data_IF_142485717578
#
_entry.id   IF_142485717578
#
_cell.length_a   1.000
_cell.length_b   1.000
_cell.length_c   1.000
_cell.angle_alpha   90.00
_cell.angle_beta   90.00
_cell.angle_gamma   90.00
#
_symmetry.space_group_name_H-M   'P 1'
#
loop_
_entity.id
_entity.type
_entity.pdbx_description
1 polymer ?
#
# COMPACT_ATOMS: atom_id res chain seq x y z
N UNK A 1 15.16 2.82 15.57
CA UNK A 1 15.20 3.99 15.35
C UNK A 1 14.04 4.45 14.91
N UNK A 2 13.46 4.88 15.71
CA UNK A 2 11.69 5.76 15.84
C UNK A 2 11.50 6.56 14.88
N UNK A 3 11.36 6.28 13.56
CA UNK A 3 11.32 7.33 12.91
C UNK A 3 10.50 8.70 13.12
N UNK A 4 11.53 10.22 13.38
CA UNK A 4 11.23 10.84 13.54
C UNK A 4 9.74 11.62 13.22
N UNK A 5 9.06 11.14 11.84
CA UNK A 5 8.30 11.26 11.17
C UNK A 5 6.62 10.62 12.13
N UNK A 6 7.27 9.96 12.26
CA UNK A 6 6.25 8.89 12.79
C UNK A 6 5.67 9.96 14.08
N UNK A 7 6.62 10.11 14.93
CA UNK A 7 6.32 10.72 16.13
C UNK A 7 5.72 12.28 15.54
N UNK A 8 6.00 13.06 14.66
CA UNK A 8 5.94 14.41 14.18
C UNK A 8 3.93 14.07 13.72
N UNK A 9 3.69 12.98 12.99
CA UNK A 9 2.36 12.78 12.29
C UNK A 9 1.12 12.81 14.19
N UNK A 10 1.52 11.64 14.65
CA UNK A 10 0.98 11.02 15.68
C UNK A 10 0.71 12.38 16.88
N UNK A 11 1.88 13.17 16.95
CA UNK A 11 1.58 14.58 17.77
C UNK A 11 0.83 15.96 16.82
N UNK A 12 0.66 15.98 15.74
CA UNK A 12 -0.12 16.65 15.34
C UNK A 12 -1.73 16.41 15.12
N UNK A 13 -2.07 15.22 14.74
CA UNK A 13 -3.55 14.82 14.97
C UNK A 13 -3.88 14.59 16.61
N UNK A 14 -2.80 14.23 17.13
CA UNK A 14 -3.64 13.89 18.72
C UNK A 14 -3.08 15.39 19.37
N UNK A 15 -2.69 16.17 19.19
CA UNK A 15 -2.91 17.31 19.76
C UNK A 15 -3.78 17.81 19.32
N UNK A 16 -4.33 18.10 18.25
CA UNK A 16 -5.85 18.66 17.31
C UNK A 16 -7.10 18.06 18.09
N UNK A 17 -6.85 16.99 19.03
CA UNK A 17 -8.00 16.05 19.13
C UNK A 17 -7.84 16.29 21.29
N UNK A 18 -7.15 15.99 21.88
CA UNK A 18 -6.91 16.58 22.66
C UNK A 18 -7.23 17.65 23.61
N UNK A 19 -7.22 18.55 22.76
CA UNK A 19 -7.20 20.00 22.63
C UNK A 19 -8.83 20.58 22.04
N UNK A 20 -9.78 19.40 21.81
CA UNK A 20 -11.30 20.46 20.77
C UNK A 20 -11.46 20.94 22.11
N UNK A 21 -11.61 21.34 23.50
CA UNK A 21 -12.16 22.47 24.02
C UNK A 21 -11.65 23.82 23.84
N UNK A 22 -9.89 23.94 23.49
CA UNK A 22 -8.80 24.64 23.25
C UNK A 22 -8.99 25.07 21.85
N UNK A 23 -9.29 24.30 20.87
CA UNK A 23 -9.33 24.55 19.35
C UNK A 23 -11.34 25.12 19.42
N UNK A 24 -11.74 25.13 20.22
CA UNK A 24 -13.44 25.13 19.84
C UNK A 24 -13.15 26.91 20.39
N UNK A 25 -12.39 27.00 21.85
CA UNK A 25 -12.30 28.44 22.17
C UNK A 25 -11.74 29.26 21.54
N UNK A 26 -10.48 28.67 20.78
CA UNK A 26 -9.32 29.54 19.94
C UNK A 26 -10.25 29.99 18.43
N UNK A 27 -11.08 28.97 18.08
CA UNK A 27 -12.22 29.34 17.00
C UNK A 27 -12.91 30.56 17.84
N UNK A 28 -13.88 30.47 18.96
CA UNK A 28 -14.76 30.96 18.73
C UNK A 28 -13.90 32.87 19.49
N UNK A 29 -12.66 32.43 19.85
CA UNK A 29 -12.18 33.71 19.53
C UNK A 29 -11.67 34.50 18.59
N UNK A 30 -11.25 33.82 17.58
CA UNK A 30 -11.65 34.16 16.20
C UNK A 30 -12.64 33.90 15.90
N UNK A 31 -13.83 33.78 16.08
CA UNK A 31 -15.38 34.28 15.97
C UNK A 31 -15.46 35.74 16.34
N UNK A 32 -15.06 35.77 17.45
CA UNK A 32 -14.98 37.39 17.53
C UNK A 32 -14.34 38.33 16.63
N UNK A 33 -14.10 37.78 15.97
CA UNK A 33 -12.97 38.85 14.61
C UNK A 33 -13.26 38.68 13.36
N UNK A 34 -14.57 37.22 13.25
CA UNK A 34 -14.93 36.83 12.05
C UNK A 34 -15.99 37.59 11.00
N UNK A 35 -16.07 39.01 11.28
CA UNK A 35 -15.98 40.23 10.23
C UNK A 35 -14.89 40.07 9.47
N UNK A 36 -13.76 39.25 9.11
CA UNK A 36 -12.39 39.56 8.16
C UNK A 36 -12.87 38.33 7.49
N UNK A 37 -13.25 37.23 7.74
CA UNK A 37 -12.41 35.82 6.85
C UNK A 37 -13.78 36.17 6.20
N UNK A 38 -13.19 36.27 4.71
CA UNK A 38 -13.65 36.54 3.37
C UNK A 38 -14.49 34.99 2.76
N UNK A 39 -14.37 34.05 3.14
CA UNK A 39 -14.40 32.52 3.20
C UNK A 39 -15.64 32.34 4.00
N UNK A 40 -16.38 31.65 3.99
CA UNK A 40 -17.48 30.91 4.37
C UNK A 40 -17.08 29.69 4.89
N UNK A 41 -17.04 29.15 6.43
CA UNK A 41 -16.73 28.05 7.23
C UNK A 41 -17.99 27.50 7.91
N UNK A 42 -17.82 26.15 7.64
CA UNK A 42 -18.80 25.45 8.73
C UNK A 42 -18.05 24.51 9.63
N UNK A 43 -17.60 24.46 11.04
CA UNK A 43 -17.90 22.88 12.07
C UNK A 43 -18.98 23.01 12.16
N UNK A 44 -18.77 21.23 12.74
CA UNK A 44 -19.81 20.36 13.28
C UNK A 44 -18.86 19.88 14.53
N UNK A 45 -19.05 19.83 16.12
CA UNK A 45 -18.45 19.66 16.75
C UNK A 45 -19.19 19.23 18.26
N UNK A 46 -19.16 18.40 18.69
CA UNK A 46 -19.82 17.83 19.92
C UNK A 46 -18.84 17.35 21.24
N UNK A 47 -19.08 17.94 22.34
CA UNK A 47 -18.40 17.03 23.40
C UNK A 47 -18.41 15.73 23.67
N UNK A 48 -19.50 14.71 23.13
CA UNK A 48 -20.05 13.56 23.20
C UNK A 48 -19.91 12.55 21.51
N UNK A 49 -20.52 12.88 20.84
CA UNK A 49 -20.71 12.53 19.64
C UNK A 49 -21.24 13.06 18.32
N UNK A 50 -21.05 12.68 17.52
CA UNK A 50 -21.38 12.96 16.13
C UNK A 50 -21.13 11.79 15.05
N UNK A 51 -22.41 11.92 14.42
CA UNK A 51 -22.78 10.00 13.28
C UNK A 51 -23.34 11.01 12.34
N UNK A 52 -22.80 10.47 11.29
CA UNK A 52 -23.08 10.63 9.81
C UNK A 52 -23.77 9.31 9.06
N UNK A 53 -25.39 9.22 8.93
CA UNK A 53 -25.84 8.03 8.26
C UNK A 53 -27.00 8.46 7.09
N UNK A 54 -26.50 7.78 6.26
CA UNK A 54 -27.28 7.76 4.98
C UNK A 54 -28.02 6.33 4.22
N UNK A 55 -29.45 6.39 4.10
CA UNK A 55 -29.71 4.97 3.84
C UNK A 55 -29.41 4.69 2.33
N UNK A 56 -28.93 5.48 2.05
CA UNK A 56 -28.25 5.53 0.58
C UNK A 56 -26.76 5.56 0.44
N UNK A 57 -25.54 6.77 -0.06
CA UNK A 57 -24.77 7.74 -0.53
C UNK A 57 -24.09 8.09 0.79
N UNK A 58 -23.26 8.18 0.77
CA UNK A 58 -22.42 9.81 1.66
C UNK A 58 -21.15 10.25 0.64
N UNK A 59 -21.15 11.25 0.40
CA UNK A 59 -20.37 11.67 -0.74
C UNK A 59 -19.16 12.70 0.50
N UNK A 60 -17.82 12.84 0.22
CA UNK A 60 -16.90 13.72 0.85
C UNK A 60 -15.82 13.85 -0.07
N UNK A 61 -15.69 15.41 -0.56
CA UNK A 61 -15.03 15.55 -1.75
C UNK A 61 -13.87 16.82 -1.66
N UNK A 62 -12.81 17.12 -1.56
CA UNK A 62 -12.21 18.45 -1.91
C UNK A 62 -11.50 18.91 -3.28
N UNK A 63 -10.87 19.94 -3.09
CA UNK A 63 -10.18 20.16 -3.70
C UNK A 63 -8.99 19.93 -3.47
N UNK A 64 -8.63 20.43 -2.57
CA UNK A 64 -7.36 20.55 -2.21
C UNK A 64 -6.69 19.33 -1.54
N UNK A 65 -7.62 19.12 -0.08
CA UNK A 65 -7.23 17.78 0.68
C UNK A 65 -8.29 17.61 1.42
N UNK A 66 -8.66 15.87 1.89
CA UNK A 66 -9.05 15.86 3.18
C UNK A 66 -8.22 15.07 4.15
N UNK A 67 -8.60 15.58 5.15
CA UNK A 67 -7.87 14.81 6.46
C UNK A 67 -8.63 14.08 7.50
N UNK A 68 -8.57 12.88 7.83
CA UNK A 68 -9.46 11.92 8.62
C UNK A 68 -8.45 10.90 9.98
N UNK A 69 -8.79 11.79 10.82
CA UNK A 69 -8.01 11.59 12.28
C UNK A 69 -8.85 10.71 13.46
N UNK A 70 -8.37 10.09 14.21
CA UNK A 70 -9.12 9.86 15.35
C UNK A 70 -8.04 9.53 16.93
N UNK A 71 -8.29 9.53 18.25
CA UNK A 71 -7.16 9.97 18.58
C UNK A 71 -6.61 8.00 19.40
N UNK A 72 -7.72 7.31 19.45
CA UNK A 72 -7.38 5.94 19.91
C UNK A 72 -7.45 5.09 18.08
N UNK A 73 -9.05 5.07 17.62
CA UNK A 73 -8.60 4.46 16.61
C UNK A 73 -9.44 4.92 15.22
N UNK A 74 -9.18 4.31 14.03
CA UNK A 74 -10.32 4.85 12.86
C UNK A 74 -10.34 2.48 12.47
N UNK A 75 -11.76 3.00 12.34
CA UNK A 75 -12.06 1.67 11.85
C UNK A 75 -12.60 2.11 10.65
N UNK A 76 -12.56 1.47 9.07
CA UNK A 76 -13.02 1.33 8.09
C UNK A 76 -13.18 -0.04 7.64
N UNK A 77 -14.97 -0.48 7.59
CA UNK A 77 -15.24 -1.56 7.32
C UNK A 77 -16.02 -1.71 5.92
N UNK A 78 -16.73 -2.64 5.46
CA UNK A 78 -17.24 -2.48 4.32
C UNK A 78 -17.88 -4.16 4.06
N UNK A 79 -19.00 -4.33 3.51
CA UNK A 79 -19.17 -6.11 2.83
C UNK A 79 -19.09 -6.06 1.40
N UNK A 80 -18.42 -5.16 0.67
CA UNK A 80 -18.27 -5.56 -0.84
C UNK A 80 -16.26 -5.17 -1.18
N UNK A 81 -16.50 -3.79 -0.91
CA UNK A 81 -14.85 -3.55 -1.67
C UNK A 81 -14.53 -2.31 -0.80
N UNK A 82 -13.06 -1.79 -0.47
CA UNK A 82 -12.46 -0.91 -0.24
C UNK A 82 -11.35 -0.82 -1.54
N UNK A 83 -11.47 0.55 -2.14
CA UNK A 83 -10.51 0.67 -3.33
C UNK A 83 -10.01 2.00 -2.94
N UNK A 84 -8.40 2.19 -2.84
CA UNK A 84 -7.70 3.48 -2.72
C UNK A 84 -7.18 3.31 -4.19
N UNK A 85 -7.37 4.58 -4.57
CA UNK A 85 -6.23 5.17 -5.91
C UNK A 85 -5.90 6.99 -5.99
N UNK A 86 -4.57 6.55 -6.10
CA UNK A 86 -3.71 8.01 -5.91
C UNK A 86 -3.11 8.12 -7.50
N UNK A 87 -3.18 9.73 -7.77
CA UNK A 87 -2.67 9.74 -9.21
C UNK A 87 -1.32 9.66 -9.16
N UNK A 88 -0.24 10.03 -7.69
CA UNK A 88 1.14 10.50 -6.81
C UNK A 88 1.78 9.06 -6.28
N UNK A 89 0.76 9.12 -4.97
CA UNK A 89 1.78 8.02 -3.75
C UNK A 89 0.35 7.67 -3.20
N UNK A 90 0.70 6.15 -2.86
CA UNK A 90 -0.35 5.86 -1.54
C UNK A 90 0.80 5.52 -0.74
N UNK A 91 0.56 5.27 1.19
CA UNK A 91 2.30 5.21 2.06
C UNK A 91 0.82 4.99 3.17
N UNK A 92 1.50 3.70 3.84
CA UNK A 92 0.62 3.00 5.15
C UNK A 92 1.89 2.90 5.89
N UNK A 93 1.65 3.12 6.96
CA UNK A 93 3.14 3.10 8.44
C UNK A 93 2.18 2.77 9.21
N UNK A 94 2.68 1.52 10.13
CA UNK A 94 2.44 1.17 11.37
C UNK A 94 4.02 1.68 12.77
N UNK A 95 4.28 2.70 13.31
CA UNK A 95 5.46 2.84 14.10
C UNK A 95 5.61 2.18 15.32
N UNK A 96 4.59 1.98 15.92
CA UNK A 96 4.93 0.81 17.33
C UNK A 96 4.61 -0.37 17.34
N UNK A 97 3.61 -0.77 16.88
CA UNK A 97 3.18 -2.44 16.53
C UNK A 97 3.37 -2.68 14.77
N UNK A 98 2.50 -4.41 14.91
CA UNK A 98 2.67 -4.48 13.64
C UNK A 98 1.73 -4.11 12.37
N UNK A 99 2.11 -4.29 11.25
CA UNK A 99 1.56 -3.81 9.89
C UNK A 99 1.16 -5.70 9.32
N UNK A 100 -0.45 -5.34 8.86
CA UNK A 100 -1.06 -6.91 9.10
C UNK A 100 -2.01 -6.57 7.49
N UNK A 101 -1.72 -7.34 6.55
CA UNK A 101 -2.48 -7.53 5.69
C UNK A 101 -2.77 -9.10 5.10
N UNK A 102 -3.91 -9.25 5.02
CA UNK A 102 -5.03 -10.97 4.89
C UNK A 102 -5.91 -10.52 4.02
N UNK A 103 -5.35 -11.70 3.21
CA UNK A 103 -6.65 -12.34 1.81
C UNK A 103 -7.03 -14.25 2.60
N UNK A 104 -8.00 -13.35 3.31
CA UNK A 104 -9.38 -15.25 3.59
C UNK A 104 -9.19 -15.97 2.65
N UNK A 105 -9.40 -15.25 1.24
CA UNK A 105 -10.20 -16.53 0.22
C UNK A 105 -9.41 -15.32 -1.18
N UNK A 106 -9.16 -16.19 -2.26
CA UNK A 106 -8.80 -15.59 -3.27
C UNK A 106 -7.40 -15.19 -3.43
N UNK A 107 -6.85 -14.41 -4.59
CA UNK A 107 -5.47 -13.93 -4.65
C UNK A 107 -5.37 -12.79 -3.86
N UNK A 108 -3.69 -12.79 -3.11
CA UNK A 108 -3.22 -11.84 -2.99
C UNK A 108 -2.18 -11.27 -4.04
N UNK A 109 -2.37 -10.03 -4.32
CA UNK A 109 -1.59 -9.56 -5.61
C UNK A 109 -0.67 -8.27 -5.44
N UNK A 110 0.75 -8.56 -5.38
CA UNK A 110 1.44 -7.46 -5.31
C UNK A 110 2.56 -6.53 -6.23
N UNK A 111 2.32 -6.09 -6.94
CA UNK A 111 3.00 -5.26 -8.12
C UNK A 111 3.63 -4.11 -7.91
N UNK A 112 5.08 -3.70 -9.17
CA UNK A 112 5.17 -2.89 -9.20
C UNK A 112 5.46 -2.63 -10.89
N UNK A 113 4.53 -2.09 -11.50
CA UNK A 113 4.05 -2.22 -12.79
C UNK A 113 5.58 -1.51 -13.91
N UNK A 114 5.61 -0.63 -13.62
CA UNK A 114 6.79 0.47 -13.93
C UNK A 114 8.03 0.82 -13.14
N UNK A 115 8.30 0.03 -12.26
CA UNK A 115 9.46 0.23 -11.25
C UNK A 115 9.85 -1.06 -10.24
N UNK A 116 11.08 -0.58 -9.45
CA UNK A 116 11.20 -1.98 -8.46
C UNK A 116 10.14 -2.49 -7.67
N UNK A 117 10.07 -3.53 -6.89
CA UNK A 117 9.65 -4.20 -5.93
C UNK A 117 10.80 -4.26 -4.74
N UNK A 118 10.79 -2.93 -3.98
CA UNK A 118 12.02 -3.51 -3.13
C UNK A 118 10.90 -4.59 -1.82
N UNK A 119 11.48 -5.27 -0.99
CA UNK A 119 10.87 -5.86 0.58
C UNK A 119 11.67 -5.98 1.19
N UNK A 120 12.18 -5.62 2.44
CA UNK A 120 13.31 -5.42 2.97
C UNK A 120 12.93 -5.66 4.39
N UNK A 121 13.69 -6.68 5.29
CA UNK A 121 13.46 -7.00 7.08
C UNK A 121 14.65 -6.41 7.29
N UNK A 122 14.61 -6.23 8.82
CA UNK A 122 15.61 -5.97 9.65
C UNK A 122 15.88 -7.53 10.20
N UNK A 123 15.40 -8.47 10.53
CA UNK A 123 15.42 -9.63 10.73
C UNK A 123 14.91 -11.25 9.59
N UNK A 124 14.23 -11.95 9.89
CA UNK A 124 13.74 -12.19 8.62
C UNK A 124 12.90 -12.12 7.55
N UNK A 125 13.18 -12.33 6.14
CA UNK A 125 11.98 -12.71 5.66
C UNK A 125 11.50 -14.09 4.97
N UNK A 126 10.40 -14.31 5.26
CA UNK A 126 10.01 -15.71 4.96
C UNK A 126 8.97 -15.92 3.74
N UNK A 127 9.10 -16.55 2.98
CA UNK A 127 8.07 -16.84 1.44
C UNK A 127 7.79 -18.63 1.56
N UNK A 128 6.63 -18.51 2.26
CA UNK A 128 6.39 -20.01 2.22
C UNK A 128 4.92 -20.19 1.61
N UNK A 129 4.69 -21.40 0.90
CA UNK A 129 4.01 -21.66 0.21
C UNK A 129 3.71 -23.40 0.90
N UNK A 130 1.98 -23.92 1.80
CA UNK A 130 2.16 -24.71 2.21
C UNK A 130 1.85 -26.01 1.54
N UNK A 131 0.52 -25.55 0.43
CA UNK A 131 0.37 -26.64 -0.40
C UNK A 131 0.60 -26.72 -2.15
N UNK A 132 1.46 -25.44 -2.47
CA UNK A 132 1.92 -25.21 -3.96
C UNK A 132 3.24 -24.99 -3.65
N UNK A 133 3.11 -24.20 -4.82
CA UNK A 133 5.29 -24.31 -5.53
C UNK A 133 5.20 -22.71 -5.16
N UNK A 134 6.54 -22.10 -4.93
CA UNK A 134 7.27 -20.76 -5.02
C UNK A 134 7.62 -20.60 -6.36
N UNK A 135 7.54 -19.74 -7.18
CA UNK A 135 8.14 -18.88 -8.51
C UNK A 135 8.82 -18.29 -8.35
N UNK A 136 10.61 -18.02 -9.13
CA UNK A 136 10.82 -16.85 -8.75
C UNK A 136 11.27 -16.85 -10.18
N UNK A 137 11.07 -15.99 -10.92
CA UNK A 137 11.20 -15.79 -12.79
C UNK A 137 12.02 -14.44 -12.77
N UNK A 138 12.60 -14.78 -13.81
CA UNK A 138 13.38 -13.18 -14.20
C UNK A 138 14.48 -12.72 -15.52
N UNK A 139 13.79 -11.99 -16.30
CA UNK A 139 14.60 -12.37 -17.81
C UNK A 139 15.40 -12.30 -17.75
N UNK A 140 16.24 -11.57 -16.91
CA UNK A 140 17.61 -11.30 -17.00
C UNK A 140 18.73 -11.93 -15.93
N UNK A 141 18.56 -11.63 -14.87
CA UNK A 141 18.89 -12.81 -13.85
C UNK A 141 18.56 -12.79 -12.44
N UNK A 142 18.44 -14.04 -12.17
CA UNK A 142 18.42 -14.04 -10.60
C UNK A 142 19.66 -14.39 -9.75
N UNK A 143 19.63 -13.65 -8.80
CA UNK A 143 20.89 -13.66 -7.82
C UNK A 143 20.52 -14.02 -5.95
N UNK A 144 21.01 -15.24 -6.02
CA UNK A 144 21.00 -15.63 -4.06
C UNK A 144 22.24 -15.18 -3.77
N UNK A 145 22.38 -14.36 -2.38
CA UNK A 145 23.59 -13.90 -2.10
C UNK A 145 23.28 -14.13 -0.71
N UNK A 146 24.97 -14.62 0.15
CA UNK A 146 24.57 -14.63 1.80
C UNK A 146 26.21 -14.28 1.96
N UNK A 147 26.67 -13.46 2.79
CA UNK A 147 28.07 -13.72 2.82
C UNK A 147 29.07 -13.01 1.68
N UNK A 148 29.68 -14.18 1.68
CA UNK A 148 30.92 -14.22 0.83
C UNK A 148 30.58 -15.41 -0.53
N UNK A 149 29.24 -15.71 -0.44
CA UNK A 149 28.82 -16.75 -0.93
C UNK A 149 27.45 -16.60 -2.23
N UNK A 150 27.46 -17.02 -3.16
CA UNK A 150 26.26 -16.42 -4.11
C UNK A 150 26.33 -17.71 -5.32
N UNK A 151 24.78 -17.84 -5.44
CA UNK A 151 24.13 -18.53 -6.83
C UNK A 151 23.76 -17.24 -7.46
N UNK A 152 23.86 -17.33 -9.03
CA UNK A 152 23.25 -16.47 -9.86
C UNK A 152 22.75 -17.64 -11.13
N UNK A 153 21.60 -17.06 -11.40
CA UNK A 153 21.22 -17.86 -12.47
C UNK A 153 20.97 -16.77 -13.70
N UNK A 154 21.62 -16.82 -14.95
CA UNK A 154 20.94 -15.87 -16.22
C UNK A 154 21.89 -16.29 -17.06
N UNK A 155 21.80 -15.45 -18.32
CA UNK A 155 21.84 -16.18 -20.51
C UNK A 155 23.04 -17.06 -20.11
N UNK A 156 23.80 -16.65 -19.50
CA UNK A 156 25.19 -17.28 -19.08
C UNK A 156 25.11 -19.10 -18.60
N UNK A 157 24.42 -19.07 -18.02
CA UNK A 157 24.10 -20.60 -16.92
C UNK A 157 23.74 -20.28 -15.65
N UNK A 158 24.49 -21.34 -14.67
CA UNK A 158 24.04 -21.23 -13.53
C UNK A 158 25.49 -21.25 -12.89
N UNK A 159 25.95 -20.16 -12.12
CA UNK A 159 27.26 -19.61 -11.51
C UNK A 159 27.37 -20.60 -9.86
N UNK A 160 28.03 -21.55 -9.18
CA UNK A 160 28.14 -21.46 -7.98
C UNK A 160 28.85 -20.33 -7.34
N UNK A 161 29.28 -19.61 -6.62
CA UNK A 161 30.50 -19.01 -5.92
C UNK A 161 30.60 -19.55 -4.21
N UNK A 162 31.50 -19.83 -4.49
CA UNK A 162 32.12 -19.51 -2.68
C UNK A 162 33.57 -19.71 -2.60
N UNK A 163 33.79 -18.97 -1.46
CA UNK A 163 35.53 -18.88 -1.02
C UNK A 163 35.85 -20.01 0.09
N UNK A 164 35.12 -20.91 0.12
CA UNK A 164 35.41 -22.16 1.25
C UNK A 164 34.47 -23.39 0.42
N UNK A 165 34.04 -24.41 1.49
CA UNK A 165 33.91 -25.57 0.35
C UNK A 165 32.59 -25.25 0.32
N UNK A 166 32.39 -25.57 -1.28
CA UNK A 166 30.88 -26.37 -1.76
C UNK A 166 30.73 -27.88 -1.60
N UNK A 167 29.72 -28.56 -0.98
CA UNK A 167 29.36 -29.72 -0.17
C UNK A 167 28.24 -30.02 -1.54
N UNK A 168 27.96 -31.27 -1.94
CA UNK A 168 26.89 -31.91 -2.85
C UNK A 168 26.50 -33.03 -2.25
N UNK A 169 25.88 -33.60 -1.30
CA UNK A 169 25.82 -34.89 -1.55
C UNK A 169 24.26 -35.21 -1.75
N UNK A 170 24.39 -36.68 -2.60
CA UNK A 170 23.44 -37.27 -3.61
C UNK A 170 23.97 -38.90 -3.73
N UNK A 171 23.14 -39.67 -3.85
CA UNK A 171 23.26 -41.18 -4.62
C UNK A 171 23.95 -41.49 -5.19
N UNK A 172 23.67 -40.21 -6.74
CA UNK A 172 23.93 -40.24 -7.90
C UNK A 172 24.41 -38.77 -8.26
N UNK A 173 24.93 -38.79 -9.00
CA UNK A 173 25.00 -36.98 -9.70
C UNK A 173 25.51 -37.70 -11.36
N UNK A 174 24.26 -37.30 -11.91
CA UNK A 174 23.95 -37.44 -13.86
C UNK A 174 24.17 -35.98 -14.26
N UNK A 175 24.37 -36.34 -15.40
CA UNK A 175 25.04 -35.28 -16.17
C UNK A 175 24.92 -35.20 -17.74
N UNK A 176 23.85 -34.73 -18.06
CA UNK A 176 23.10 -35.30 -19.26
C UNK A 176 23.10 -34.20 -19.96
N UNK A 177 23.42 -33.78 -21.73
CA UNK A 177 23.10 -32.83 -22.70
C UNK A 177 22.43 -31.66 -21.88
N UNK A 178 22.97 -30.19 -22.52
CA UNK A 178 21.75 -29.10 -21.83
C UNK A 178 20.86 -28.74 -22.31
N UNK A 179 20.03 -28.73 -22.03
CA UNK A 179 18.55 -27.72 -22.09
C UNK A 179 18.20 -26.34 -21.95
N UNK A 180 17.26 -25.54 -23.37
CA UNK A 180 16.36 -24.71 -22.25
C UNK A 180 14.93 -23.86 -21.93
N UNK A 181 14.87 -23.40 -20.90
CA UNK A 181 13.34 -23.03 -20.74
C UNK A 181 13.47 -21.72 -20.51
N UNK A 182 12.29 -20.98 -20.82
CA UNK A 182 12.22 -19.88 -20.98
C UNK A 182 10.89 -19.33 -19.85
N UNK A 183 10.97 -18.48 -18.89
CA UNK A 183 10.31 -18.22 -17.97
C UNK A 183 8.93 -17.27 -18.69
N UNK A 184 7.94 -17.74 -18.46
CA UNK A 184 6.68 -16.77 -18.00
C UNK A 184 6.18 -15.94 -17.62
N UNK A 185 6.58 -14.53 -18.02
CA UNK A 185 6.31 -13.20 -17.45
C UNK A 185 4.89 -12.81 -17.24
N UNK A 186 4.59 -11.57 -16.34
CA UNK A 186 3.37 -10.92 -16.52
C UNK A 186 3.76 -9.60 -17.42
N UNK A 187 2.90 -9.47 -18.30
CA UNK A 187 2.94 -8.62 -19.33
C UNK A 187 2.49 -6.87 -18.57
N UNK A 188 3.33 -6.09 -18.57
CA UNK A 188 3.37 -4.69 -18.22
C UNK A 188 3.31 -3.69 -19.56
N UNK A 189 2.28 -3.16 -19.00
CA UNK A 189 1.63 -2.15 -20.29
C UNK A 189 2.81 -0.73 -19.93
N UNK A 190 3.68 -1.05 -21.18
CA UNK A 190 4.59 -0.14 -21.76
C UNK A 190 4.11 1.25 -20.79
N UNK A 191 2.96 1.57 -21.39
CA UNK A 191 2.40 3.22 -21.54
C UNK A 191 0.86 2.91 -20.71
N UNK A 192 1.25 3.12 -19.27
CA UNK A 192 -0.37 3.74 -19.16
C UNK A 192 -1.34 5.11 -19.63
N UNK A 193 -1.48 5.33 -20.70
CA UNK A 193 -2.81 5.96 -21.13
C UNK A 193 -3.18 6.86 -20.08
N UNK A 194 -2.38 7.97 -19.61
CA UNK A 194 -2.90 9.26 -18.25
C UNK A 194 -4.22 9.33 -18.99
N UNK A 195 -4.22 9.84 -20.58
CA UNK A 195 -5.42 10.38 -20.85
C UNK A 195 -6.64 9.26 -20.88
N UNK A 196 -6.58 8.12 -21.09
CA UNK A 196 -7.40 7.34 -21.10
C UNK A 196 -8.26 6.62 -19.23
N UNK A 197 -6.83 6.95 -18.59
CA UNK A 197 -7.70 6.80 -17.09
C UNK A 197 -8.28 8.16 -17.06
N UNK A 198 -8.04 9.52 -16.72
CA UNK A 198 -8.75 10.53 -16.93
C UNK A 198 -9.96 10.93 -17.36
N UNK A 199 -10.03 10.13 -18.66
CA UNK A 199 -11.01 10.39 -19.58
C UNK A 199 -12.32 9.47 -18.83
N UNK A 200 -11.78 8.08 -18.45
CA UNK A 200 -12.69 6.81 -17.63
C UNK A 200 -13.08 7.78 -16.28
N UNK A 201 -12.19 8.60 -15.68
CA UNK A 201 -12.53 9.07 -14.37
C UNK A 201 -13.42 9.75 -14.46
N UNK A 202 -13.11 10.56 -15.52
CA UNK A 202 -14.64 12.17 -15.73
C UNK A 202 -15.74 11.79 -16.29
N UNK A 203 -15.44 10.63 -17.02
CA UNK A 203 -16.65 9.54 -17.47
C UNK A 203 -17.50 8.51 -16.27
N UNK A 204 -16.98 8.42 -15.74
CA UNK A 204 -17.37 8.00 -14.44
C UNK A 204 -18.78 9.15 -13.77
N UNK A 205 -19.83 9.87 -13.96
CA UNK A 205 -20.46 10.06 -13.12
C UNK A 205 -20.56 9.51 -12.00
N UNK A 206 -21.12 10.85 -10.81
CA UNK A 206 -20.70 10.61 -9.89
C UNK A 206 -21.88 8.99 -8.73
N UNK A 207 -22.45 8.94 -10.35
CA UNK A 207 -23.21 7.55 -9.94
C UNK A 207 -23.31 5.88 -10.39
N UNK A 208 -23.02 5.37 -9.82
CA UNK A 208 -22.91 3.51 -10.28
C UNK A 208 -23.79 3.56 -10.47
N UNK A 209 -24.12 3.10 -12.29
CA UNK A 209 -25.23 3.01 -12.79
C UNK A 209 -25.46 0.89 -12.14
N UNK A 210 -26.39 1.52 -10.87
CA UNK A 210 -26.78 0.10 -10.76
C UNK A 210 -27.73 -0.36 -12.04
N UNK A 211 -27.14 -1.47 -12.69
CA UNK A 211 -27.87 -2.20 -13.73
C UNK A 211 -28.83 -2.32 -13.30
N UNK A 212 -29.68 -2.06 -14.12
CA UNK A 212 -31.25 -2.61 -14.32
C UNK A 212 -31.09 -3.70 -14.12
N UNK A 213 -31.81 -4.52 -13.14
CA UNK A 213 -32.15 -5.80 -13.23
C UNK A 213 -33.80 -5.93 -14.58
N UNK A 214 -32.99 -7.35 -15.01
CA UNK A 214 -34.38 -8.60 -16.08
C UNK A 214 -33.61 -9.94 -15.77
#
# INVERSE_FOLDING_TARGET
MNSEYAVKQKAEAADMLENIDQYIKTIESQWSDLKATKDALMLLASPESISLVSGKDIHMNALDSITVGGGQSINVSTDEHIILNAKKKVSIFAGEDDLKIYAAKGKFDLQSQDNVLDVSARLDVKITSSEGKVEIHSPTEIVFKAKDSALKINGDGVTVITPNKFTAKASQHLFTAGASESPTLPLFPNNICWECLARRAAQRGAFINKGDGM
#
